data_IF_454030018712
#
_entry.id   IF_454030018712
#
_cell.length_a   1.000
_cell.length_b   1.000
_cell.length_c   1.000
_cell.angle_alpha   90.00
_cell.angle_beta   90.00
_cell.angle_gamma   90.00
#
_symmetry.space_group_name_H-M   'P 1'
#
loop_
_entity.id
_entity.type
_entity.pdbx_description
1 polymer ?
#
# COMPACT_ATOMS: atom_id res chain seq x y z
N UNK A 1 19.26 9.37 -8.20
CA UNK A 1 18.28 8.24 -8.64
C UNK A 1 18.18 7.64 -7.81
N UNK A 2 17.01 7.22 -7.00
CA UNK A 2 17.15 6.29 -5.76
C UNK A 2 17.75 4.99 -5.69
N UNK A 3 18.49 4.71 -4.96
CA UNK A 3 18.52 3.31 -4.13
C UNK A 3 17.72 2.73 -4.31
N UNK A 4 17.84 1.62 -4.54
CA UNK A 4 16.31 0.42 -4.32
C UNK A 4 16.42 0.27 -2.71
N UNK A 5 17.18 0.02 -2.10
CA UNK A 5 17.48 -0.35 -0.77
C UNK A 5 16.66 1.03 -0.03
N UNK A 6 16.98 2.33 -0.36
CA UNK A 6 16.27 3.44 -0.05
C UNK A 6 14.95 3.39 -0.07
N UNK A 7 14.77 3.08 -1.15
CA UNK A 7 13.04 2.99 -1.24
C UNK A 7 12.50 1.99 -0.21
N UNK A 8 12.95 0.93 -0.68
CA UNK A 8 12.46 -0.19 0.23
C UNK A 8 11.91 0.44 1.87
N UNK A 9 13.17 1.07 2.64
CA UNK A 9 12.95 1.74 3.69
C UNK A 9 11.77 2.61 3.76
N UNK A 10 11.57 3.34 2.83
CA UNK A 10 10.15 4.38 2.72
C UNK A 10 9.11 3.77 2.77
N UNK A 11 9.31 2.67 1.53
CA UNK A 11 7.84 1.76 1.84
C UNK A 11 7.67 1.25 2.54
N UNK A 12 8.34 0.80 3.40
CA UNK A 12 8.10 0.56 4.84
C UNK A 12 7.47 1.75 6.02
N UNK A 13 8.19 3.08 5.44
CA UNK A 13 7.80 4.45 6.55
C UNK A 13 6.15 4.40 6.21
N UNK A 14 5.66 4.67 4.66
CA UNK A 14 4.30 4.22 4.17
C UNK A 14 3.58 3.36 4.87
N UNK A 15 3.50 2.35 4.66
CA UNK A 15 3.17 1.04 5.34
C UNK A 15 3.03 1.37 6.65
N UNK A 16 4.14 1.45 7.57
CA UNK A 16 4.13 2.19 9.00
C UNK A 16 2.82 3.14 9.38
N UNK A 17 2.99 4.15 8.50
CA UNK A 17 1.79 5.77 8.30
C UNK A 17 0.70 4.76 8.16
N UNK A 18 0.49 4.59 7.51
CA UNK A 18 -0.88 3.47 6.81
C UNK A 18 -1.27 2.64 8.14
N UNK A 19 -0.55 2.24 9.01
CA UNK A 19 -0.85 1.33 10.18
C UNK A 19 -1.47 2.35 11.57
N UNK A 20 -0.19 3.30 11.68
CA UNK A 20 -0.48 4.47 12.84
C UNK A 20 -2.00 5.20 12.11
N UNK A 21 -2.38 5.49 11.00
CA UNK A 21 -4.46 5.20 10.62
C UNK A 21 -5.26 4.74 11.51
N UNK A 22 -5.41 3.52 11.10
CA UNK A 22 -6.09 2.35 11.56
C UNK A 22 -5.73 1.59 12.56
N UNK A 23 -4.62 1.30 13.45
CA UNK A 23 -4.24 0.69 13.98
C UNK A 23 -5.18 0.32 15.65
N UNK A 24 -5.98 2.01 16.30
CA UNK A 24 -6.68 1.67 17.21
C UNK A 24 -7.71 2.04 16.56
N UNK A 25 -8.64 2.21 15.91
CA UNK A 25 -9.71 1.94 15.44
C UNK A 25 -10.61 0.33 15.62
N UNK A 26 -11.81 0.58 15.81
CA UNK A 26 -12.63 -0.68 16.16
C UNK A 26 -13.03 -1.39 15.27
N UNK A 27 -13.12 -2.68 15.14
CA UNK A 27 -13.31 -3.33 13.71
C UNK A 27 -14.82 -2.99 12.91
N UNK A 28 -15.59 -2.23 13.62
CA UNK A 28 -16.88 -1.52 12.85
C UNK A 28 -16.57 -0.21 12.55
N UNK A 29 -15.32 0.45 12.93
CA UNK A 29 -14.81 1.72 12.30
C UNK A 29 -14.31 1.39 10.76
N UNK A 30 -13.38 -0.19 11.09
CA UNK A 30 -12.55 -0.49 9.64
C UNK A 30 -13.84 -0.71 8.77
N UNK A 31 -14.96 -1.67 8.93
CA UNK A 31 -15.33 -1.92 7.79
C UNK A 31 -16.75 -0.79 7.47
N UNK A 32 -16.57 0.35 8.47
CA UNK A 32 -17.59 1.47 7.95
C UNK A 32 -17.09 2.05 6.52
N UNK A 33 -18.31 2.59 5.95
CA UNK A 33 -18.88 3.43 5.05
C UNK A 33 -20.01 4.54 5.00
N UNK A 34 -19.39 5.82 4.64
CA UNK A 34 -20.33 6.63 4.44
C UNK A 34 -21.51 6.74 3.76
N UNK A 35 -21.21 5.76 2.74
CA UNK A 35 -22.28 5.48 1.64
C UNK A 35 -21.86 4.34 0.74
N UNK A 36 -22.71 4.18 -0.08
CA UNK A 36 -22.46 2.97 -0.72
C UNK A 36 -21.51 3.29 -1.90
N UNK A 37 -21.04 3.85 -2.81
CA UNK A 37 -20.28 4.80 -3.25
C UNK A 37 -18.86 4.86 -2.89
N UNK A 38 -18.56 4.66 -1.72
CA UNK A 38 -17.54 4.71 -0.90
C UNK A 38 -17.15 3.65 -0.33
N UNK A 39 -15.31 3.45 -0.42
CA UNK A 39 -14.84 2.03 0.20
C UNK A 39 -14.52 2.39 1.63
N UNK A 40 -14.39 1.41 2.58
CA UNK A 40 -13.88 1.14 3.75
C UNK A 40 -12.96 1.49 3.97
N UNK A 41 -12.57 1.82 5.15
CA UNK A 41 -10.91 1.58 5.46
C UNK A 41 -10.17 0.28 5.32
N UNK A 42 -10.90 -0.45 5.35
CA UNK A 42 -10.27 -2.09 5.41
C UNK A 42 -9.95 -2.52 4.00
N UNK A 43 -10.95 -2.29 2.91
CA UNK A 43 -10.96 -2.26 1.95
C UNK A 43 -9.34 -1.48 1.15
N UNK A 44 -9.11 0.06 1.41
CA UNK A 44 -8.32 0.53 1.14
C UNK A 44 -6.75 -0.40 1.71
N UNK A 45 -6.99 -0.79 2.73
CA UNK A 45 -5.66 -1.39 3.48
C UNK A 45 -5.75 -3.05 2.54
N UNK A 46 -6.75 -3.13 2.18
CA UNK A 46 -6.21 -4.99 1.30
C UNK A 46 -5.89 -4.32 -0.22
N UNK A 47 -6.26 -3.30 -0.53
CA UNK A 47 -6.16 -2.48 -2.19
C UNK A 47 -4.69 -2.29 -2.23
N UNK A 48 -4.60 -1.54 -1.00
CA UNK A 48 -3.15 -1.26 -1.18
C UNK A 48 -2.05 -2.07 -0.95
N UNK A 49 -1.84 -3.50 -0.67
CA UNK A 49 -1.10 -4.76 -0.53
C UNK A 49 -1.51 -5.24 -1.81
N UNK A 50 -3.01 -5.64 -2.42
CA UNK A 50 -3.04 -5.78 -3.63
C UNK A 50 -2.41 -5.52 -4.80
N UNK A 51 -2.68 -4.03 -5.18
CA UNK A 51 -1.44 -3.46 -5.72
C UNK A 51 -0.59 -3.83 -6.04
N UNK A 52 0.64 -3.72 -4.76
CA UNK A 52 1.96 -3.99 -4.54
C UNK A 52 2.02 -5.33 -5.67
N UNK A 53 1.38 -6.03 -4.87
CA UNK A 53 1.95 -7.84 -5.35
C UNK A 53 1.34 -7.58 -6.69
N UNK A 54 0.32 -7.34 -7.06
CA UNK A 54 0.31 -7.32 -8.48
C UNK A 54 1.10 -6.73 -9.63
N UNK A 55 1.38 -5.43 -9.34
CA UNK A 55 2.03 -5.13 -9.54
C UNK A 55 3.99 -5.42 -9.75
N UNK A 56 3.97 -6.07 -8.66
CA UNK A 56 5.48 -6.63 -8.90
C UNK A 56 5.54 -8.32 -8.97
N UNK A 57 4.76 -8.63 -8.73
CA UNK A 57 4.53 -9.77 -9.75
C UNK A 57 4.71 -9.68 -11.42
N UNK A 58 3.74 -8.79 -11.41
CA UNK A 58 3.27 -9.20 -13.18
C UNK A 58 4.67 -8.55 -13.71
N UNK A 59 5.59 -7.89 -13.24
CA UNK A 59 6.57 -7.26 -13.62
C UNK A 59 8.04 -7.07 -13.46
N UNK A 60 8.09 -8.23 -12.97
CA UNK A 60 9.26 -8.69 -12.13
C UNK A 60 9.13 -10.49 -11.76
N UNK A 61 8.43 -10.98 -11.63
CA UNK A 61 8.23 -12.30 -11.70
C UNK A 61 7.18 -12.65 -11.33
N UNK A 62 6.62 -14.45 -12.45
CA UNK A 62 5.07 -14.19 -12.38
C UNK A 62 5.02 -15.37 -10.90
N UNK A 63 4.55 -14.98 -9.76
CA UNK A 63 4.38 -15.46 -8.56
C UNK A 63 2.90 -15.66 -8.28
N UNK A 64 1.79 -16.75 -7.94
CA UNK A 64 0.82 -16.82 -7.71
C UNK A 64 0.62 -15.70 -6.24
N UNK A 65 -0.78 -15.27 -6.20
CA UNK A 65 -1.52 -14.59 -5.18
C UNK A 65 -1.03 -15.22 -3.84
N UNK A 66 -0.74 -14.51 -2.50
CA UNK A 66 -0.56 -14.67 -1.27
C UNK A 66 -1.95 -15.49 -0.96
N UNK A 67 -2.97 -14.47 -1.29
CA UNK A 67 -4.33 -14.80 -0.85
C UNK A 67 -5.54 -14.40 -2.09
N UNK A 68 -5.97 -15.32 -3.31
CA UNK A 68 -6.17 -15.09 -4.29
C UNK A 68 -7.65 -14.66 -4.22
N UNK A 69 -7.91 -14.93 -2.88
CA UNK A 69 -9.92 -15.04 -2.80
C UNK A 69 -10.27 -13.48 -2.63
N UNK A 70 -9.07 -12.90 -2.35
CA UNK A 70 -9.05 -10.99 -1.84
C UNK A 70 -8.54 -10.73 -2.69
N UNK A 71 -7.93 -11.19 -4.37
CA UNK A 71 -8.18 -10.11 -5.42
C UNK A 71 -9.37 -10.02 -6.21
N UNK A 72 -10.09 -10.90 -6.36
CA UNK A 72 -11.49 -10.18 -6.93
C UNK A 72 -12.14 -8.93 -5.82
N UNK A 73 -12.16 -8.51 -4.53
CA UNK A 73 -12.23 -7.73 -3.72
C UNK A 73 -11.74 -6.92 -4.15
N UNK A 74 -10.07 -6.78 -3.60
CA UNK A 74 -9.48 -5.74 -3.72
C UNK A 74 -9.08 -5.41 -4.84
N UNK A 75 -10.10 -5.15 -6.11
CA UNK A 75 -9.74 -4.71 -7.27
C UNK A 75 -10.29 -3.98 -7.47
N UNK A 76 -9.70 -2.52 -8.22
CA UNK A 76 -10.09 -1.01 -7.57
C UNK A 76 -11.33 -1.01 -9.29
N UNK A 77 -11.12 -1.97 -10.60
CA UNK A 77 -11.94 -1.81 -11.28
C UNK A 77 -13.38 -2.57 -10.81
N UNK A 78 -13.67 -3.53 -9.40
CA UNK A 78 -14.45 -3.61 -8.87
C UNK A 78 -15.26 -2.32 -8.84
N UNK A 79 -16.90 -1.67 -8.75
CA UNK A 79 -17.54 -0.33 -8.36
C UNK A 79 -17.61 -1.04 -6.93
N UNK A 80 -17.51 0.18 -6.07
CA UNK A 80 -17.66 0.28 -5.04
C UNK A 80 -18.84 -0.32 -4.14
N UNK A 81 -20.03 -0.02 -4.48
CA UNK A 81 -21.25 -0.95 -3.91
C UNK A 81 -21.10 -2.39 -4.22
N UNK A 82 -20.16 -3.22 -5.08
CA UNK A 82 -20.01 -4.67 -5.69
C UNK A 82 -19.24 -5.04 -4.59
N UNK A 83 -18.18 -4.02 -3.97
CA UNK A 83 -16.89 -4.95 -3.08
C UNK A 83 -17.81 -5.47 -1.79
N UNK A 84 -17.93 -6.32 -2.11
CA UNK A 84 -18.31 -7.45 -1.16
C UNK A 84 -18.54 -7.49 0.55
N UNK A 85 -18.76 -8.76 0.92
CA UNK A 85 -18.41 -8.98 2.70
C UNK A 85 -16.66 -8.09 2.69
N UNK A 86 -16.16 -7.67 4.02
CA UNK A 86 -14.75 -7.51 3.82
C UNK A 86 -14.49 -8.30 4.60
N UNK A 87 -13.16 -8.57 4.83
CA UNK A 87 -12.35 -9.93 5.35
C UNK A 87 -12.12 -8.88 6.76
N UNK A 88 -11.97 -10.19 7.77
CA UNK A 88 -11.10 -9.26 9.22
C UNK A 88 -9.80 -9.00 9.36
N UNK A 89 -10.05 -7.90 9.88
CA UNK A 89 -8.56 -7.04 10.07
C UNK A 89 -7.17 -7.88 10.69
N UNK A 90 -7.54 -9.07 11.05
CA UNK A 90 -6.57 -10.04 11.34
C UNK A 90 -6.32 -10.51 9.75
N UNK A 91 -7.03 -10.98 9.03
CA UNK A 91 -6.89 -11.19 7.41
C UNK A 91 -6.47 -10.80 6.64
N UNK A 92 -6.67 -9.21 7.27
CA UNK A 92 -6.11 -7.88 5.70
C UNK A 92 -4.56 -7.67 6.52
N UNK A 93 -4.36 -7.79 7.62
CA UNK A 93 -2.75 -7.66 8.27
C UNK A 93 -2.22 -9.14 7.57
N UNK A 94 -2.41 -9.93 8.18
CA UNK A 94 -1.66 -11.02 7.07
C UNK A 94 -1.45 -10.85 6.06
N UNK A 95 -2.05 -10.52 5.01
CA UNK A 95 -2.60 -10.56 3.67
C UNK A 95 -0.82 -8.63 3.62
N UNK A 96 -1.13 -7.98 4.10
CA UNK A 96 -0.39 -6.86 3.76
C UNK A 96 0.81 -7.05 4.72
N UNK A 97 1.68 -7.76 5.77
CA UNK A 97 2.74 -8.53 6.21
C UNK A 97 2.84 -9.31 5.01
N UNK A 98 2.00 -10.73 4.38
CA UNK A 98 2.74 -11.42 3.59
C UNK A 98 3.12 -10.77 2.14
N UNK A 99 2.40 -9.41 1.45
CA UNK A 99 2.70 -9.03 0.43
C UNK A 99 4.03 -8.40 0.88
N UNK A 100 4.43 -7.08 1.41
CA UNK A 100 5.20 -6.75 2.05
C UNK A 100 6.54 -7.87 2.54
N UNK A 101 6.42 -8.85 2.60
CA UNK A 101 7.75 -9.76 2.17
C UNK A 101 8.00 -10.29 1.49
N UNK A 102 6.85 -10.25 0.44
CA UNK A 102 7.33 -10.69 -1.19
C UNK A 102 7.72 -9.50 -1.93
N UNK A 103 7.42 -8.34 -1.57
CA UNK A 103 8.16 -6.90 -2.11
C UNK A 103 9.64 -7.16 -1.70
N UNK A 104 9.66 -6.94 -0.39
CA UNK A 104 11.57 -6.98 -0.17
C UNK A 104 12.04 -8.33 -0.58
N UNK A 105 11.22 -9.82 -0.46
CA UNK A 105 12.63 -10.90 -0.96
C UNK A 105 12.39 -10.78 -2.67
N UNK A 106 11.86 -10.02 -3.68
CA UNK A 106 11.45 -10.12 -4.86
C UNK A 106 12.99 -8.89 -4.94
N UNK A 107 12.78 -7.49 -4.47
CA UNK A 107 13.47 -6.37 -4.49
C UNK A 107 14.97 -6.89 -4.54
N UNK A 108 14.96 -7.62 -2.98
CA UNK A 108 16.01 -8.01 -2.59
C UNK A 108 16.95 -9.29 -3.47
N UNK A 109 16.37 -9.65 -4.01
CA UNK A 109 16.20 -10.58 -4.87
C UNK A 109 17.57 -10.20 -6.30
N UNK A 110 16.64 -9.31 -6.82
CA UNK A 110 17.39 -8.07 -8.06
C UNK A 110 18.30 -7.67 -7.85
N UNK A 111 18.59 -6.89 -6.48
CA UNK A 111 19.53 -6.12 -5.91
C UNK A 111 20.72 -7.01 -5.69
N UNK A 112 20.33 -8.27 -5.07
CA UNK A 112 21.59 -9.37 -4.96
C UNK A 112 22.02 -10.23 -5.69
N UNK A 113 21.02 -9.84 -7.45
CA UNK A 113 21.98 -10.55 -8.43
C UNK A 113 21.17 -11.82 -8.97
N UNK A 114 20.74 -12.46 -7.78
CA UNK A 114 19.67 -13.67 -7.78
C UNK A 114 18.59 -14.06 -9.34
N UNK A 115 18.29 -13.22 -9.85
CA UNK A 115 17.60 -13.36 -11.30
C UNK A 115 18.61 -12.96 -12.69
N UNK A 116 17.14 -13.53 -13.77
CA UNK A 116 18.06 -12.96 -14.91
C UNK A 116 18.01 -11.26 -15.25
N UNK A 117 19.02 -10.72 -15.32
CA UNK A 117 19.13 -9.20 -16.04
C UNK A 117 18.89 -8.37 -14.78
N UNK A 118 19.07 -8.24 -14.15
CA UNK A 118 19.26 -8.10 -12.50
C UNK A 118 19.88 -6.55 -12.55
N UNK A 119 20.19 -5.56 -13.39
CA UNK A 119 20.32 -4.40 -13.81
C UNK A 119 19.41 -3.94 -14.75
N UNK A 120 18.87 -4.18 -15.70
CA UNK A 120 17.65 -3.93 -16.52
C UNK A 120 16.00 -3.87 -15.29
N UNK A 121 16.32 -5.28 -14.50
CA UNK A 121 15.30 -5.29 -13.41
C UNK A 121 15.20 -3.80 -12.20
N UNK A 122 16.64 -3.67 -11.57
CA UNK A 122 16.50 -2.96 -10.91
C UNK A 122 16.24 -1.56 -11.46
N UNK A 123 16.13 -1.54 -12.84
CA UNK A 123 15.68 0.33 -12.96
C UNK A 123 14.20 -0.32 -13.36
N UNK A 124 13.59 -1.51 -13.46
CA UNK A 124 11.67 -1.61 -13.52
C UNK A 124 11.32 -1.48 -11.62
N UNK A 125 12.29 -2.32 -11.00
CA UNK A 125 12.12 -2.35 -9.47
C UNK A 125 12.08 -0.80 -8.89
N UNK A 126 12.69 0.13 -9.45
CA UNK A 126 12.84 1.21 -8.65
C UNK A 126 11.53 2.39 -9.30
N UNK A 127 11.24 2.26 -10.27
CA UNK A 127 9.80 2.77 -10.66
C UNK A 127 8.72 2.04 -10.19
N UNK A 128 8.59 0.51 -9.95
CA UNK A 128 7.32 0.32 -9.69
C UNK A 128 7.47 0.79 -7.97
N UNK A 129 9.20 0.82 -7.00
CA UNK A 129 8.77 1.09 -5.66
C UNK A 129 8.15 2.76 -5.37
N UNK A 130 8.62 3.56 -6.40
CA UNK A 130 7.97 4.92 -6.21
C UNK A 130 6.91 5.13 -6.85
N UNK A 131 6.26 4.57 -8.03
CA UNK A 131 4.87 4.37 -7.67
C UNK A 131 3.91 4.21 -6.76
N UNK A 132 4.33 2.42 -5.96
CA UNK A 132 3.66 1.98 -4.73
C UNK A 132 3.89 2.91 -3.44
N UNK A 133 5.01 3.52 -3.45
CA UNK A 133 4.90 4.45 -2.14
C UNK A 133 3.88 5.61 -1.99
N UNK A 134 4.07 6.20 -3.45
CA UNK A 134 3.04 7.29 -3.95
C UNK A 134 1.82 6.91 -3.74
N UNK A 135 1.32 5.36 -4.23
CA UNK A 135 -0.29 4.73 -3.83
C UNK A 135 -0.34 4.39 -2.81
N UNK A 136 0.91 4.40 -1.91
CA UNK A 136 0.33 3.84 -0.39
C UNK A 136 -0.63 5.27 -0.03
N UNK A 137 0.38 5.98 -0.01
CA UNK A 137 0.37 7.75 1.08
C UNK A 137 -1.02 8.38 0.00
N UNK A 138 -1.18 7.67 -1.68
CA UNK A 138 -2.41 8.34 -1.95
C UNK A 138 -3.89 7.76 -1.43
N UNK A 139 -4.17 6.66 -0.97
CA UNK A 139 -4.87 5.79 0.02
C UNK A 139 -5.11 6.37 1.23
N UNK A 140 -3.85 6.71 1.83
CA UNK A 140 -3.67 7.20 3.57
C UNK A 140 -4.06 8.92 3.46
N UNK A 141 -4.64 9.65 2.29
CA UNK A 141 -5.30 10.52 2.42
C UNK A 141 -6.76 10.23 2.37
N UNK A 142 -7.10 9.33 1.83
CA UNK A 142 -8.59 8.81 2.35
C UNK A 142 -9.16 8.59 3.39
N UNK A 143 -7.88 7.79 3.95
CA UNK A 143 -8.44 6.87 5.25
C UNK A 143 -8.15 8.30 5.97
N UNK A 144 -7.07 8.91 6.24
CA UNK A 144 -6.90 10.26 7.13
C UNK A 144 -8.42 11.21 6.74
N UNK A 145 -8.86 11.29 5.98
CA UNK A 145 -10.18 12.13 6.00
C UNK A 145 -11.11 11.33 6.57
N UNK A 146 -11.29 9.72 6.23
CA UNK A 146 -12.74 9.16 7.17
C UNK A 146 -12.70 9.21 8.29
N UNK A 147 -11.07 8.66 9.01
CA UNK A 147 -10.32 8.33 9.77
C UNK A 147 -10.59 9.39 10.88
N UNK A 148 -10.32 11.07 10.28
CA UNK A 148 -10.81 12.37 11.23
C UNK A 148 -11.65 13.48 10.58
N UNK A 149 -12.50 13.05 9.83
CA UNK A 149 -14.13 13.75 9.52
C UNK A 149 -15.16 12.96 9.60
N UNK A 150 -15.00 12.18 9.33
CA UNK A 150 -16.11 11.12 9.53
C UNK A 150 -16.26 9.85 11.23
N UNK A 151 -14.74 9.72 11.55
CA UNK A 151 -14.88 9.02 12.77
C UNK A 151 -14.22 9.84 14.20
N UNK A 152 -13.89 11.15 13.85
CA UNK A 152 -13.30 11.75 14.62
C UNK A 152 -12.10 11.64 15.18
N UNK A 153 -11.44 10.97 14.85
CA UNK A 153 -9.85 10.52 15.40
C UNK A 153 -8.84 11.47 14.99
N UNK A 154 -8.01 11.55 16.06
CA UNK A 154 -6.85 12.40 15.65
C UNK A 154 -6.37 11.85 14.11
N UNK A 155 -5.66 12.50 13.50
CA UNK A 155 -4.36 11.91 12.33
C UNK A 155 -2.86 12.23 13.22
N UNK A 156 -1.90 10.61 12.63
CA UNK A 156 -0.91 10.94 13.50
C UNK A 156 -0.22 12.22 12.77
N UNK A 157 1.16 12.65 13.04
CA UNK A 157 2.01 12.97 12.44
C UNK A 157 2.13 12.53 11.40
N UNK A 158 2.61 13.25 10.35
CA UNK A 158 3.35 13.25 8.84
C UNK A 158 5.02 12.77 9.17
N UNK A 159 5.00 10.92 7.96
CA UNK A 159 6.17 10.49 8.63
C UNK A 159 7.38 11.33 8.35
N UNK A 160 8.13 11.06 9.43
CA UNK A 160 9.50 11.83 9.76
C UNK A 160 10.44 11.52 8.76
N UNK A 161 10.40 11.90 7.42
CA UNK A 161 10.95 11.67 6.38
C UNK A 161 11.37 13.15 5.43
N UNK A 162 12.38 13.43 5.29
CA UNK A 162 12.91 14.38 4.26
C UNK A 162 12.24 14.01 3.02
N UNK A 163 12.47 12.97 2.52
CA UNK A 163 11.59 12.88 1.13
C UNK A 163 10.43 13.18 0.64
N UNK A 164 9.74 13.24 1.37
CA UNK A 164 8.19 13.39 1.42
C UNK A 164 7.93 14.69 1.21
N UNK A 165 7.03 14.99 0.40
CA UNK A 165 6.53 16.63 0.31
C UNK A 165 4.99 16.18 -0.26
N UNK A 166 4.11 17.63 0.66
CA UNK A 166 2.74 17.66 -0.20
C UNK A 166 2.61 18.22 -1.14
N UNK A 167 1.66 17.39 -2.38
CA UNK A 167 1.65 17.94 -4.00
C UNK A 167 -0.22 17.90 -3.71
N UNK A 168 -0.72 18.78 -3.77
CA UNK A 168 -2.53 18.68 -4.22
C UNK A 168 -2.98 18.22 -2.89
N UNK A 169 -2.55 18.35 -1.61
CA UNK A 169 -3.23 17.52 -0.35
C UNK A 169 -2.92 16.30 0.05
N UNK A 170 -1.88 15.72 -0.85
CA UNK A 170 -1.28 14.28 -1.10
C UNK A 170 -0.04 14.29 -0.43
N UNK A 171 0.51 13.54 0.43
CA UNK A 171 1.77 13.26 0.72
C UNK A 171 2.38 12.32 -0.80
N UNK A 172 3.83 12.71 -1.29
CA UNK A 172 4.40 12.58 -2.44
C UNK A 172 5.70 12.01 -2.33
N UNK A 173 6.23 11.07 -2.78
CA UNK A 173 8.01 10.59 -2.62
C UNK A 173 8.43 11.72 -3.98
N UNK A 174 9.27 12.85 -2.71
CA UNK A 174 9.86 13.72 -3.58
C UNK A 174 11.48 13.60 -4.10
N UNK A 175 11.63 13.39 -5.62
CA UNK A 175 12.97 12.94 -5.69
C UNK A 175 13.75 14.12 -5.75
N UNK A 176 13.33 15.44 -5.21
CA UNK A 176 14.46 16.79 -5.27
C UNK A 176 14.19 16.88 -3.77
N UNK A 177 14.09 16.16 -2.73
CA UNK A 177 14.04 16.52 -1.38
C UNK A 177 14.93 15.78 -0.84
#
# INVERSE_FOLDING_TARGET
MYEVEALLREYDRARAYTDELWKDLSPDEVVWRPHENSSAIGWHLGHQAHVAHFMIRNLTAAEPSPDPALDAIMDSAQPEQFRGALPTIERLTVFRDTVAERVHARLGDIVGGRVKAPDQLSVVGTHLLVALINHEYQHDQWIGEVRSEALGHPLPPDPETSQVTRLDGYLVLSPLA
#
